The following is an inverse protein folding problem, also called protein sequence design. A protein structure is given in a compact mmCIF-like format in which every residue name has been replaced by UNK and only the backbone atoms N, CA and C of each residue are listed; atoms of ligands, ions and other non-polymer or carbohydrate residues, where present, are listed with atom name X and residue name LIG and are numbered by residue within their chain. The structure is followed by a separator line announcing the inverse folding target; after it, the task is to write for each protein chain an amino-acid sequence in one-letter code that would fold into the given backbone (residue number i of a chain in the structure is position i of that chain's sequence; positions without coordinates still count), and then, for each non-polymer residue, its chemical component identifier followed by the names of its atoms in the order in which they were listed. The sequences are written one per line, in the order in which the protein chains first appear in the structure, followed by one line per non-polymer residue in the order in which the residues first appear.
data_IF_856670483825
#
_entry.id   IF_856670483825
#
_cell.length_a   1.000
_cell.length_b   1.000
_cell.length_c   1.000
_cell.angle_alpha   90.00
_cell.angle_beta   90.00
_cell.angle_gamma   90.00
#
_symmetry.space_group_name_H-M   'P 1'
#
loop_
_entity.id
_entity.type
_entity.pdbx_description
1 polymer ?
#
# COMPACT_ATOMS: atom_id res chain seq x y z
N UNK A 1 24.96 69.35 49.57
CA UNK A 1 23.46 70.12 49.38
C UNK A 1 23.43 69.45 47.68
N UNK A 2 22.44 69.00 47.58
CA UNK A 2 22.16 68.15 46.23
C UNK A 2 23.35 67.48 45.12
N UNK A 3 23.56 66.29 44.90
CA UNK A 3 23.04 65.12 43.91
C UNK A 3 22.95 65.99 42.60
N UNK A 4 23.53 65.03 41.57
CA UNK A 4 22.96 64.27 40.24
C UNK A 4 23.52 63.58 39.16
N UNK A 5 23.05 62.65 39.22
CA UNK A 5 23.07 61.85 38.08
C UNK A 5 24.29 61.68 36.86
N UNK A 6 24.65 59.91 37.08
CA UNK A 6 25.66 59.37 36.12
C UNK A 6 25.08 58.91 35.08
N UNK A 7 25.31 59.59 33.41
CA UNK A 7 24.47 58.86 32.20
C UNK A 7 25.66 57.59 31.96
N UNK A 8 24.64 56.76 31.83
CA UNK A 8 25.25 55.53 31.16
C UNK A 8 24.62 55.21 29.38
N UNK A 9 25.45 55.10 28.70
CA UNK A 9 24.65 54.32 27.55
C UNK A 9 24.48 53.58 27.29
N UNK A 10 23.68 52.63 27.30
CA UNK A 10 22.98 51.27 26.63
C UNK A 10 22.53 51.44 25.43
N UNK A 11 23.60 50.67 24.42
CA UNK A 11 23.41 50.32 23.18
C UNK A 11 22.53 48.78 23.24
N UNK A 12 21.62 48.86 22.66
CA UNK A 12 20.49 48.09 22.72
C UNK A 12 20.73 47.00 21.36
N UNK A 13 21.68 45.54 21.41
CA UNK A 13 21.38 44.74 20.46
C UNK A 13 20.40 44.19 20.08
N UNK A 14 19.78 44.25 18.64
CA UNK A 14 18.75 43.93 18.30
C UNK A 14 18.95 42.26 18.01
N UNK A 15 18.39 41.20 18.66
CA UNK A 15 18.88 39.89 17.93
C UNK A 15 17.63 39.73 17.25
N UNK A 16 17.72 39.73 15.91
CA UNK A 16 16.75 38.66 14.93
C UNK A 16 16.78 37.61 15.08
N UNK A 17 15.89 36.98 15.48
CA UNK A 17 15.90 35.46 15.46
C UNK A 17 15.18 35.38 13.97
N UNK A 18 15.85 35.10 13.14
CA UNK A 18 15.26 34.90 11.69
C UNK A 18 15.15 33.10 12.05
N UNK A 19 13.35 32.93 12.62
CA UNK A 19 13.16 31.45 12.39
C UNK A 19 12.88 31.01 10.97
N UNK A 20 13.93 29.68 10.72
CA UNK A 20 13.80 28.70 9.79
C UNK A 20 12.51 27.78 10.08
N UNK A 21 11.78 28.64 8.93
CA UNK A 21 10.52 27.99 8.28
C UNK A 21 11.05 26.44 8.09
N UNK A 22 11.21 25.26 8.86
CA UNK A 22 11.01 24.10 8.75
C UNK A 22 10.04 23.91 7.80
N UNK A 23 10.40 23.47 6.02
CA UNK A 23 9.80 22.87 5.24
C UNK A 23 8.83 21.59 5.93
N UNK A 24 7.65 21.43 6.25
CA UNK A 24 6.82 19.98 7.10
C UNK A 24 7.40 18.83 5.94
N UNK A 25 7.90 17.82 5.89
CA UNK A 25 8.48 16.70 5.42
C UNK A 25 7.04 16.04 5.13
N UNK A 26 6.86 15.43 3.69
CA UNK A 26 5.99 14.59 3.31
C UNK A 26 5.99 13.26 4.37
N UNK A 27 4.59 13.16 4.71
CA UNK A 27 4.39 11.57 5.41
C UNK A 27 3.97 10.56 4.76
N UNK A 28 4.67 9.67 4.85
CA UNK A 28 3.71 8.37 4.18
C UNK A 28 2.77 7.59 4.89
N UNK A 29 1.64 7.21 4.47
CA UNK A 29 0.93 6.05 5.21
C UNK A 29 1.83 4.80 4.73
N UNK A 30 1.38 3.59 5.58
CA UNK A 30 2.17 2.92 5.98
C UNK A 30 2.44 2.11 4.66
N UNK A 31 3.34 1.42 4.32
CA UNK A 31 3.47 0.86 2.83
C UNK A 31 3.55 1.22 1.57
N UNK A 32 3.08 2.63 1.58
CA UNK A 32 3.03 3.28 0.72
C UNK A 32 4.33 4.38 0.11
N UNK A 33 4.59 4.27 -1.10
CA UNK A 33 5.28 5.05 -2.10
C UNK A 33 4.63 6.73 -2.34
N UNK A 34 3.64 6.97 -2.29
CA UNK A 34 3.19 8.22 -2.34
C UNK A 34 2.85 8.82 -0.72
N UNK A 35 3.30 9.77 -0.79
CA UNK A 35 3.48 10.65 0.20
C UNK A 35 2.64 12.03 0.56
N UNK A 36 2.99 12.95 1.22
CA UNK A 36 2.24 14.57 1.14
C UNK A 36 2.14 14.98 2.77
N UNK A 37 2.36 16.46 2.97
CA UNK A 37 2.69 16.88 3.93
C UNK A 37 0.78 17.26 4.05
N UNK A 38 0.25 16.46 5.08
CA UNK A 38 -1.32 16.95 5.42
C UNK A 38 -1.93 18.28 5.28
N UNK A 39 -2.99 18.43 5.61
CA UNK A 39 -3.61 19.85 5.64
C UNK A 39 -3.49 19.91 7.23
N UNK A 40 -3.15 21.23 7.93
CA UNK A 40 -3.42 21.62 9.67
C UNK A 40 -4.91 20.51 9.98
N UNK A 41 -4.41 20.19 11.03
CA UNK A 41 -5.49 19.10 12.10
C UNK A 41 -5.72 17.83 11.43
N UNK A 42 -5.22 17.28 10.51
CA UNK A 42 -5.23 16.20 10.20
C UNK A 42 -3.80 15.16 10.53
N UNK A 43 -4.82 13.97 10.96
CA UNK A 43 -3.24 13.01 11.58
C UNK A 43 -3.66 11.58 10.56
N UNK A 44 -2.69 11.10 10.76
CA UNK A 44 -2.53 9.95 10.07
C UNK A 44 -3.90 8.35 10.39
N UNK A 45 -4.49 8.08 9.68
CA UNK A 45 -5.78 7.57 10.19
C UNK A 45 -5.32 6.03 10.33
N UNK A 46 -6.01 5.47 11.61
CA UNK A 46 -5.48 3.88 12.06
C UNK A 46 -6.90 2.96 10.74
N UNK A 47 -7.24 3.27 9.74
CA UNK A 47 -8.59 2.75 9.13
C UNK A 47 -8.73 2.14 8.00
N UNK A 48 -7.83 3.61 7.19
CA UNK A 48 -7.27 3.57 6.16
C UNK A 48 -6.04 4.41 5.20
N UNK A 49 -5.30 4.13 4.14
CA UNK A 49 -4.28 4.67 4.23
C UNK A 49 -4.79 5.79 3.99
N UNK A 50 -4.08 7.04 4.61
CA UNK A 50 -4.03 8.16 4.44
C UNK A 50 -4.38 9.09 6.15
N UNK A 51 -5.22 10.32 5.94
CA UNK A 51 -5.42 10.78 7.20
C UNK A 51 -6.73 11.53 7.13
N UNK A 52 -7.18 11.49 8.66
CA UNK A 52 -8.48 12.24 8.77
C UNK A 52 -8.29 13.61 9.43
N UNK A 53 -9.09 14.09 9.37
CA UNK A 53 -9.34 15.58 10.16
C UNK A 53 -9.93 15.35 12.16
N UNK A 54 -9.03 15.64 12.94
CA UNK A 54 -8.88 15.08 13.94
C UNK A 54 -10.50 14.83 14.65
N UNK A 55 -11.23 16.07 14.26
CA UNK A 55 -12.63 16.49 14.49
C UNK A 55 -14.22 16.62 13.93
N UNK A 56 -13.63 16.23 12.87
CA UNK A 56 -14.37 16.24 11.46
C UNK A 56 -14.35 15.28 10.75
N UNK A 57 -15.26 14.95 9.79
CA UNK A 57 -15.69 13.57 9.01
C UNK A 57 -15.26 14.61 8.04
N UNK A 58 -13.66 14.60 7.83
CA UNK A 58 -13.15 15.16 6.55
C UNK A 58 -12.16 13.95 6.45
N UNK A 59 -11.87 13.41 5.31
CA UNK A 59 -10.90 12.34 4.33
C UNK A 59 -10.27 12.51 3.53
N UNK A 60 -8.93 12.15 3.30
CA UNK A 60 -8.09 12.02 2.82
C UNK A 60 -7.20 10.76 2.41
N UNK A 61 -7.53 10.03 1.30
CA UNK A 61 -7.19 9.02 0.77
C UNK A 61 -5.85 8.78 0.08
N UNK A 62 -4.73 7.73 0.44
CA UNK A 62 -3.88 7.99 -0.55
C UNK A 62 -3.83 6.70 -1.32
N UNK A 63 -3.80 6.29 -2.26
CA UNK A 63 -3.55 5.01 -3.25
C UNK A 63 -2.80 5.29 -3.88
N UNK A 64 -1.96 3.57 -4.66
CA UNK A 64 -0.95 2.99 -5.77
C UNK A 64 -1.98 2.49 -6.78
N UNK A 65 -1.51 2.88 -8.16
CA UNK A 65 -1.85 2.17 -8.97
C UNK A 65 -0.75 1.81 -9.89
N UNK A 66 -0.52 0.65 -10.70
CA UNK A 66 0.47 0.64 -11.48
C UNK A 66 0.77 1.45 -12.84
N UNK A 67 1.88 2.31 -12.88
CA UNK A 67 1.92 3.17 -14.10
C UNK A 67 1.32 3.25 -15.29
N UNK A 68 1.37 1.96 -16.06
CA UNK A 68 0.47 1.74 -16.90
C UNK A 68 -1.41 2.03 -16.97
N UNK A 69 -1.66 2.59 -16.18
CA UNK A 69 -3.10 2.81 -15.54
C UNK A 69 -3.24 4.14 -15.78
N UNK A 70 -1.84 5.05 -15.77
CA UNK A 70 -2.61 6.47 -15.82
C UNK A 70 -3.00 6.73 -16.88
N UNK A 71 -2.45 6.58 -18.52
CA UNK A 71 -3.36 6.29 -19.56
C UNK A 71 -4.22 6.58 -19.58
N UNK A 72 -5.13 5.22 -19.25
CA UNK A 72 -6.46 4.72 -19.01
C UNK A 72 -7.38 5.29 -18.17
N UNK A 73 -7.00 5.64 -17.31
CA UNK A 73 -7.20 7.14 -16.44
C UNK A 73 -8.14 8.41 -16.74
N UNK A 74 -6.64 8.43 -17.26
CA UNK A 74 -6.83 10.25 -18.63
C UNK A 74 -7.84 9.92 -19.66
N UNK A 75 -7.97 8.99 -19.77
CA UNK A 75 -9.04 9.04 -21.27
C UNK A 75 -10.61 8.63 -20.70
N UNK A 76 -10.57 7.72 -19.40
CA UNK A 76 -11.95 7.67 -18.62
C UNK A 76 -12.33 8.90 -18.28
N UNK A 77 -11.23 9.61 -17.40
CA UNK A 77 -11.70 10.95 -16.96
C UNK A 77 -12.21 12.06 -18.71
N UNK A 78 -11.72 11.94 -19.34
CA UNK A 78 -11.93 12.68 -20.33
C UNK A 78 -13.17 12.70 -20.65
N UNK A 79 -13.38 11.14 -20.58
CA UNK A 79 -14.74 10.79 -21.52
C UNK A 79 -16.29 11.30 -20.41
N UNK A 80 -15.84 11.00 -19.04
CA UNK A 80 -16.80 11.76 -18.06
C UNK A 80 -16.76 13.32 -17.87
N UNK A 81 -15.55 14.29 -18.51
CA UNK A 81 -16.08 15.01 -18.62
C UNK A 81 -17.10 15.95 -19.30
N UNK A 82 -17.21 14.77 -20.38
CA UNK A 82 -18.03 15.32 -21.29
C UNK A 82 -19.31 14.71 -21.48
N UNK A 83 -19.51 13.93 -20.56
CA UNK A 83 -20.74 13.40 -20.61
C UNK A 83 -21.62 14.13 -19.31
N UNK A 84 -20.91 14.45 -18.32
CA UNK A 84 -20.87 15.63 -17.34
C UNK A 84 -20.41 17.18 -17.31
N UNK A 85 -21.10 18.02 -17.97
CA UNK A 85 -20.15 19.31 -18.24
C UNK A 85 -20.26 19.76 -17.11
N UNK A 86 -19.35 20.70 -16.42
CA UNK A 86 -19.61 21.43 -15.19
C UNK A 86 -20.37 20.79 -14.22
N UNK A 87 -19.91 19.87 -13.83
CA UNK A 87 -20.46 18.96 -12.84
C UNK A 87 -18.85 18.58 -12.15
N UNK A 88 -18.47 18.43 -12.81
CA UNK A 88 -16.56 18.36 -12.20
C UNK A 88 -15.74 18.88 -13.41
N UNK A 89 -14.61 19.31 -12.42
CA UNK A 89 -13.67 20.33 -13.38
C UNK A 89 -12.39 19.29 -13.37
N UNK A 90 -11.48 19.82 -14.18
CA UNK A 90 -10.27 18.98 -14.04
C UNK A 90 -9.00 20.36 -14.50
N UNK A 91 -8.07 20.21 -13.62
CA UNK A 91 -6.65 21.00 -13.58
C UNK A 91 -5.93 19.84 -13.83
N UNK A 92 -4.65 20.51 -14.49
CA UNK A 92 -3.60 19.77 -15.07
C UNK A 92 -2.39 20.10 -13.91
N UNK A 93 -1.69 19.14 -13.53
CA UNK A 93 -0.74 19.85 -12.56
C UNK A 93 0.81 18.95 -13.02
N UNK A 94 1.78 19.31 -12.79
CA UNK A 94 3.40 18.97 -12.13
C UNK A 94 3.69 19.51 -10.88
N UNK A 95 4.19 17.96 -10.48
CA UNK A 95 4.46 18.53 -8.99
C UNK A 95 6.38 18.68 -9.20
N UNK A 96 6.60 18.91 -8.17
CA UNK A 96 8.33 19.28 -8.21
C UNK A 96 8.85 18.70 -8.25
N UNK A 97 8.70 17.39 -8.33
CA UNK A 97 9.70 16.21 -8.98
C UNK A 97 9.51 16.16 -10.46
N UNK A 98 9.03 16.57 -10.49
CA UNK A 98 8.43 16.82 -12.91
C UNK A 98 7.84 15.37 -12.88
N UNK A 99 7.19 15.05 -12.42
CA UNK A 99 6.02 14.15 -12.05
C UNK A 99 4.33 14.66 -12.40
N UNK A 100 3.68 14.43 -13.97
CA UNK A 100 2.63 15.00 -13.96
C UNK A 100 1.53 14.02 -14.25
N UNK A 101 0.65 15.02 -13.81
CA UNK A 101 -1.14 14.66 -13.08
C UNK A 101 -1.67 15.28 -13.93
N UNK A 102 -2.66 14.89 -13.01
CA UNK A 102 -4.40 16.25 -13.09
C UNK A 102 -4.88 16.08 -11.48
N UNK A 103 -5.80 16.80 -11.15
CA UNK A 103 -6.47 16.93 -9.87
C UNK A 103 -8.17 17.56 -10.80
N UNK A 104 -9.07 16.44 -10.61
CA UNK A 104 -10.23 16.56 -10.55
C UNK A 104 -11.04 17.39 -9.21
N UNK A 105 -12.33 18.49 -9.01
CA UNK A 105 -13.02 18.96 -8.32
C UNK A 105 -14.31 18.79 -8.21
N UNK A 106 -14.94 18.86 -7.40
CA UNK A 106 -16.37 18.17 -8.27
C UNK A 106 -17.39 18.15 -6.50
N UNK A 107 -18.97 18.88 -6.89
CA UNK A 107 -19.36 18.23 -5.61
C UNK A 107 -20.07 17.16 -6.28
N UNK A 108 -20.32 15.85 -5.28
CA UNK A 108 -21.21 14.89 -5.64
C UNK A 108 -22.24 14.46 -4.46
N UNK A 109 -23.11 14.08 -4.58
CA UNK A 109 -24.31 13.36 -4.13
C UNK A 109 -24.16 12.60 -3.32
N UNK A 110 -23.96 12.16 -2.01
CA UNK A 110 -23.94 10.84 -1.23
C UNK A 110 -25.33 10.63 -0.45
N UNK A 111 -25.05 9.41 0.02
CA UNK A 111 -26.35 9.31 0.87
C UNK A 111 -26.23 10.44 2.35
N UNK A 112 -25.43 10.28 2.25
CA UNK A 112 -24.90 11.39 3.54
C UNK A 112 -25.53 12.78 3.53
N UNK A 113 -25.60 13.20 2.07
CA UNK A 113 -25.37 14.72 1.78
C UNK A 113 -24.26 15.22 0.56
N UNK A 114 -24.51 16.37 0.23
CA UNK A 114 -23.75 16.57 -0.78
C UNK A 114 -21.98 16.62 0.21
N UNK A 115 -21.11 16.05 -0.88
CA UNK A 115 -19.53 15.91 -0.76
C UNK A 115 -18.70 16.52 -1.54
N UNK A 116 -17.93 17.68 -0.99
CA UNK A 116 -16.62 18.12 -2.21
C UNK A 116 -15.49 17.04 -2.32
N UNK A 117 -15.59 16.54 -3.28
CA UNK A 117 -14.19 15.76 -3.99
C UNK A 117 -13.31 16.40 -4.67
N UNK A 118 -11.78 16.51 -3.63
CA UNK A 118 -11.09 16.26 -4.51
C UNK A 118 -10.11 15.01 -5.32
N UNK A 119 -9.74 15.02 -6.45
CA UNK A 119 -9.36 13.66 -7.00
C UNK A 119 -7.57 14.05 -8.00
N UNK A 120 -6.57 13.57 -6.87
CA UNK A 120 -5.32 13.97 -7.63
C UNK A 120 -5.03 12.67 -7.93
N UNK A 121 -4.19 12.64 -9.53
CA UNK A 121 -3.58 11.42 -10.16
C UNK A 121 -2.50 11.74 -10.84
N UNK A 122 -1.08 11.28 -10.18
CA UNK A 122 -0.10 11.72 -10.78
C UNK A 122 0.93 10.28 -11.07
N UNK A 123 1.18 10.72 -12.09
CA UNK A 123 2.32 9.53 -13.02
C UNK A 123 4.11 9.72 -12.36
N UNK A 124 4.14 9.17 -11.86
CA UNK A 124 5.66 8.75 -11.94
C UNK A 124 6.32 7.39 -11.64
N UNK A 125 7.31 7.16 -13.12
CA UNK A 125 7.31 5.87 -13.60
C UNK A 125 6.65 4.76 -13.40
N UNK A 126 6.69 3.91 -12.91
CA UNK A 126 6.23 2.86 -12.57
C UNK A 126 5.24 2.87 -12.06
N UNK A 127 4.55 4.18 -11.45
CA UNK A 127 3.69 4.43 -10.40
C UNK A 127 2.38 5.47 -10.81
N UNK A 128 1.05 5.12 -10.97
CA UNK A 128 0.12 6.05 -10.56
C UNK A 128 -0.17 6.53 -9.07
N UNK A 129 0.28 7.53 -8.56
CA UNK A 129 -0.28 7.80 -7.37
C UNK A 129 -1.51 8.67 -7.07
N UNK A 130 -2.74 7.96 -6.00
CA UNK A 130 -3.80 8.93 -6.28
C UNK A 130 -3.79 10.14 -4.56
N UNK A 131 -4.60 10.73 -4.82
CA UNK A 131 -4.92 11.27 -3.49
C UNK A 131 -5.94 11.94 -3.33
N UNK A 132 -7.09 11.19 -2.50
CA UNK A 132 -8.23 11.41 -2.77
C UNK A 132 -8.73 12.52 -1.96
N UNK A 133 -9.35 13.60 -1.53
CA UNK A 133 -9.89 14.33 -0.59
C UNK A 133 -11.86 14.25 -0.24
N UNK A 134 -11.88 13.65 0.67
CA UNK A 134 -13.34 14.14 0.46
C UNK A 134 -14.14 14.71 1.96
N UNK A 135 -14.98 15.86 1.20
CA UNK A 135 -15.32 16.79 2.68
C UNK A 135 -16.63 16.90 2.49
N UNK A 136 -17.75 17.10 3.76
CA UNK A 136 -19.03 16.98 3.70
C UNK A 136 -19.10 18.23 3.54
N UNK A 137 -20.53 18.81 2.70
CA UNK A 137 -20.63 20.38 2.33
C UNK A 137 -21.01 21.26 3.77
N UNK A 138 -21.47 20.23 4.98
CA UNK A 138 -21.73 20.79 6.45
C UNK A 138 -20.63 21.06 7.18
N UNK A 139 -19.29 20.75 6.75
CA UNK A 139 -18.45 20.93 7.00
C UNK A 139 -17.06 21.64 6.38
N UNK A 140 -17.56 22.11 5.39
CA UNK A 140 -16.31 22.55 3.92
C UNK A 140 -15.26 23.96 4.87
N UNK A 141 -16.05 24.77 6.06
CA UNK A 141 -15.00 25.68 6.32
C UNK A 141 -13.63 25.16 6.85
N UNK A 142 -14.08 24.01 7.56
CA UNK A 142 -12.74 23.18 8.02
C UNK A 142 -11.99 22.72 7.16
N UNK A 143 -12.16 22.52 6.11
CA UNK A 143 -11.20 22.27 4.71
C UNK A 143 -10.78 23.62 4.29
N UNK A 144 -10.72 24.60 4.02
CA UNK A 144 -10.55 25.58 2.90
C UNK A 144 -9.27 24.77 1.50
N UNK A 145 -9.97 25.76 0.52
CA UNK A 145 -9.56 24.89 -0.85
C UNK A 145 -8.29 25.03 -0.88
N UNK A 146 -7.49 26.32 -0.09
CA UNK A 146 -6.05 26.67 -0.29
C UNK A 146 -5.40 25.96 0.55
N UNK A 147 -5.77 25.46 1.78
CA UNK A 147 -4.98 24.73 2.52
C UNK A 147 -5.28 23.19 1.96
N UNK A 148 -5.95 22.89 1.25
CA UNK A 148 -6.36 21.28 0.37
C UNK A 148 -5.22 21.34 -0.78
N UNK A 149 -5.27 22.60 -1.11
CA UNK A 149 -4.75 22.53 -3.10
C UNK A 149 -3.23 22.36 -2.52
N UNK A 150 -2.94 23.34 -1.21
CA UNK A 150 -1.25 23.68 -0.96
C UNK A 150 -0.61 22.28 -0.10
N UNK A 151 -1.58 21.24 0.56
CA UNK A 151 -1.23 20.21 0.91
C UNK A 151 -0.95 19.05 -0.73
N UNK A 152 -1.84 19.34 -1.36
CA UNK A 152 -1.70 18.55 -2.87
C UNK A 152 -0.54 18.99 -3.81
N UNK A 153 0.26 20.05 -3.23
CA UNK A 153 1.37 20.47 -4.08
C UNK A 153 2.59 20.08 -3.19
N UNK A 154 2.13 19.22 -2.40
CA UNK A 154 3.71 18.78 -1.12
C UNK A 154 3.24 17.14 -1.71
N UNK A 155 2.54 16.81 -2.96
CA UNK A 155 2.72 15.36 -2.81
C UNK A 155 4.00 14.89 -3.24
N UNK A 156 4.61 13.80 -3.37
CA UNK A 156 5.62 12.84 -3.33
C UNK A 156 5.75 11.75 -3.11
N UNK A 157 6.50 11.10 -4.42
CA UNK A 157 6.60 9.53 -4.70
C UNK A 157 8.03 9.18 -4.45
N UNK A 158 8.26 8.59 -3.37
CA UNK A 158 9.19 7.67 -3.12
C UNK A 158 9.73 6.38 -3.92
N UNK A 159 11.04 6.19 -4.07
CA UNK A 159 11.48 5.22 -5.13
C UNK A 159 11.10 3.70 -4.30
N UNK A 160 10.84 3.60 -3.42
CA UNK A 160 11.07 2.40 -2.99
C UNK A 160 10.54 2.76 -1.56
N UNK A 161 9.62 1.65 -0.29
CA UNK A 161 9.14 1.64 0.75
C UNK A 161 10.76 1.03 1.42
N UNK A 162 10.82 1.55 2.24
CA UNK A 162 12.10 0.61 3.25
C UNK A 162 11.34 -0.90 3.98
N UNK A 163 12.23 -1.68 4.05
CA UNK A 163 11.85 -3.16 4.27
C UNK A 163 11.16 -2.80 6.04
N UNK A 164 11.68 -2.27 6.41
CA UNK A 164 11.34 -2.55 7.95
C UNK A 164 9.96 -1.83 8.22
N UNK A 165 9.25 -0.72 7.06
CA UNK A 165 8.32 -0.21 7.15
C UNK A 165 7.27 -1.56 7.02
N UNK A 166 7.65 -2.03 5.68
CA UNK A 166 6.94 -3.46 5.19
C UNK A 166 6.93 -4.51 6.08
N UNK A 167 8.06 -5.01 7.14
CA UNK A 167 7.72 -5.56 8.05
C UNK A 167 6.90 -5.78 9.41
N UNK A 168 7.02 -3.90 9.96
CA UNK A 168 6.64 -3.15 10.72
C UNK A 168 4.78 -3.14 10.51
N UNK A 169 4.55 -3.51 9.33
CA UNK A 169 3.05 -3.39 9.52
C UNK A 169 2.46 -5.16 8.92
N UNK A 170 2.90 -5.89 9.43
CA UNK A 170 2.54 -7.42 9.47
C UNK A 170 2.46 -7.85 10.68
N UNK A 171 1.20 -8.77 10.81
CA UNK A 171 1.50 -9.28 12.29
C UNK A 171 2.02 -10.69 12.73
N UNK A 172 2.99 -10.63 11.39
CA UNK A 172 3.92 -11.76 11.67
C UNK A 172 5.57 -11.97 11.09
N UNK A 173 6.65 -12.10 11.94
CA UNK A 173 7.55 -11.67 11.82
C UNK A 173 8.22 -12.82 10.33
N UNK A 174 9.08 -12.09 9.48
CA UNK A 174 9.95 -12.59 8.39
C UNK A 174 11.06 -12.46 8.39
N UNK A 175 12.19 -12.98 8.86
CA UNK A 175 13.47 -13.04 9.45
C UNK A 175 14.52 -13.26 8.36
N UNK A 176 13.82 -13.92 7.37
CA UNK A 176 15.03 -14.32 6.60
C UNK A 176 13.76 -14.14 5.12
N UNK A 177 14.47 -13.48 4.10
CA UNK A 177 13.56 -12.87 2.44
C UNK A 177 14.22 -14.13 1.68
N UNK A 178 14.71 -14.68 1.63
CA UNK A 178 15.78 -15.82 0.96
C UNK A 178 15.84 -14.91 -0.20
N UNK A 179 16.33 -14.30 -0.29
CA UNK A 179 17.11 -13.10 -1.36
C UNK A 179 15.50 -12.70 -1.88
N UNK A 180 14.34 -12.64 -2.07
CA UNK A 180 13.04 -12.17 -2.35
C UNK A 180 13.05 -10.71 -1.77
N UNK A 181 12.28 -9.95 -2.94
CA UNK A 181 11.86 -8.39 -2.09
C UNK A 181 10.21 -8.19 -1.96
N UNK A 182 10.11 -7.34 -1.21
CA UNK A 182 8.62 -7.21 -1.48
C UNK A 182 8.27 -6.31 -1.93
N UNK A 183 6.93 -7.08 -2.86
CA UNK A 183 6.00 -6.25 -3.84
C UNK A 183 5.50 -5.16 -3.43
N UNK A 184 4.67 -5.47 -2.45
CA UNK A 184 3.25 -5.42 -1.67
C UNK A 184 2.92 -5.50 0.02
N UNK A 185 2.79 -4.81 0.56
CA UNK A 185 2.05 -5.34 2.00
C UNK A 185 0.92 -4.83 2.07
N UNK A 186 -0.14 -5.88 2.74
CA UNK A 186 -1.61 -5.38 3.18
C UNK A 186 -1.52 -5.19 4.73
N UNK A 187 -1.42 -3.68 5.09
CA UNK A 187 -1.12 -3.94 7.06
C UNK A 187 -1.83 -4.83 7.82
N UNK A 188 -1.59 -5.89 8.47
CA UNK A 188 -2.41 -6.52 9.54
C UNK A 188 -3.01 -7.93 8.86
N UNK A 189 -2.55 -8.06 7.64
CA UNK A 189 -2.87 -9.09 6.59
C UNK A 189 -1.88 -10.17 5.99
N UNK A 190 -1.08 -9.09 5.10
CA UNK A 190 -0.45 -9.90 3.51
C UNK A 190 0.28 -9.31 3.30
N UNK A 191 1.63 -10.23 3.04
CA UNK A 191 2.80 -10.04 2.18
C UNK A 191 2.50 -10.46 0.68
N UNK A 192 3.46 -9.73 -0.24
CA UNK A 192 3.63 -10.32 -1.57
C UNK A 192 4.93 -10.01 -1.91
N UNK A 193 5.59 -11.14 -2.20
CA UNK A 193 7.26 -10.64 -2.69
C UNK A 193 7.37 -11.50 -3.90
N UNK A 194 8.54 -11.15 -4.52
CA UNK A 194 9.08 -11.39 -5.85
C UNK A 194 10.78 -11.63 -5.65
N UNK A 195 11.22 -12.39 -6.78
CA UNK A 195 12.51 -11.60 -7.60
C UNK A 195 12.73 -11.75 -9.05
N UNK A 196 13.26 -10.10 -9.37
CA UNK A 196 13.11 -9.62 -10.27
C UNK A 196 12.90 -8.19 -10.26
N UNK A 197 12.76 -7.12 -11.71
CA UNK A 197 12.96 -5.93 -11.84
C UNK A 197 11.59 -5.82 -11.68
N UNK A 198 10.29 -6.48 -12.15
CA UNK A 198 8.91 -6.42 -12.42
C UNK A 198 8.42 -6.34 -10.89
N UNK A 199 7.05 -5.05 -10.89
CA UNK A 199 6.21 -5.05 -9.36
C UNK A 199 4.97 -5.45 -9.78
N UNK A 200 4.64 -6.42 -10.66
CA UNK A 200 3.84 -6.77 -11.40
C UNK A 200 3.18 -8.19 -10.99
N UNK A 201 1.52 -8.44 -11.01
CA UNK A 201 0.95 -9.43 -10.16
C UNK A 201 0.45 -10.42 -11.54
N UNK A 202 -0.03 -9.42 -12.69
CA UNK A 202 -0.78 -9.70 -13.39
C UNK A 202 -0.07 -11.22 -14.54
N UNK A 203 0.71 -11.45 -14.16
CA UNK A 203 1.37 -12.32 -15.56
C UNK A 203 3.05 -12.61 -14.91
N UNK A 204 3.17 -14.12 -14.39
CA UNK A 204 4.06 -14.52 -13.66
C UNK A 204 5.08 -15.03 -14.78
N UNK A 205 5.55 -13.82 -14.53
CA UNK A 205 7.22 -13.81 -15.70
C UNK A 205 8.22 -14.04 -14.34
N UNK A 206 8.13 -13.54 -13.29
CA UNK A 206 9.00 -14.03 -12.14
C UNK A 206 7.99 -14.59 -11.09
N UNK A 207 9.33 -15.45 -10.41
CA UNK A 207 8.59 -15.87 -8.81
C UNK A 207 7.65 -14.88 -8.28
N UNK A 208 6.68 -15.57 -7.71
CA UNK A 208 5.80 -14.84 -7.00
C UNK A 208 5.48 -15.73 -6.02
N UNK A 209 5.38 -14.66 -4.53
CA UNK A 209 5.24 -15.45 -3.26
C UNK A 209 4.09 -14.44 -2.90
N UNK A 210 2.99 -15.36 -2.36
CA UNK A 210 1.61 -14.31 -1.17
C UNK A 210 1.81 -15.34 0.40
N UNK A 211 1.94 -14.74 1.00
CA UNK A 211 1.84 -14.81 2.49
C UNK A 211 0.43 -14.33 3.20
N UNK A 212 -0.36 -15.01 3.44
CA UNK A 212 -1.66 -14.51 4.14
C UNK A 212 -1.69 -15.19 5.36
N UNK A 213 -2.27 -14.26 6.44
CA UNK A 213 -2.72 -14.96 7.88
C UNK A 213 -4.23 -14.56 8.00
N UNK A 214 -5.13 -15.53 8.21
CA UNK A 214 -6.29 -15.23 8.42
C UNK A 214 -6.52 -15.36 9.92
N UNK A 215 -7.93 -15.48 10.60
CA UNK A 215 -8.53 -15.42 11.62
C UNK A 215 -8.81 -17.09 11.36
N UNK A 216 -8.63 -18.08 12.21
CA UNK A 216 -9.43 -19.48 12.53
C UNK A 216 -9.55 -19.65 14.10
N UNK A 217 -10.50 -19.68 14.04
CA UNK A 217 -11.27 -19.77 15.76
C UNK A 217 -11.21 -21.45 15.89
N UNK A 218 -11.42 -21.76 15.44
CA UNK A 218 -11.91 -23.54 15.29
C UNK A 218 -10.36 -24.24 14.89
N UNK A 219 -9.64 -24.73 15.10
CA UNK A 219 -8.55 -25.70 14.88
C UNK A 219 -9.03 -26.97 13.99
N UNK A 220 -8.79 -27.46 12.59
CA UNK A 220 -9.38 -28.64 11.72
C UNK A 220 -8.83 -29.16 12.32
N UNK A 221 -9.45 -30.33 12.36
CA UNK A 221 -8.91 -31.91 12.30
C UNK A 221 -8.31 -32.27 11.81
N UNK A 222 -6.98 -33.41 11.65
CA UNK A 222 -6.08 -33.67 10.79
C UNK A 222 -6.56 -34.31 9.71
N UNK A 223 -7.75 -34.66 9.40
CA UNK A 223 -8.92 -35.31 8.31
C UNK A 223 -9.26 -34.04 7.69
N UNK A 224 -9.17 -32.89 7.69
CA UNK A 224 -9.94 -31.62 7.47
C UNK A 224 -9.15 -30.95 6.42
N UNK A 225 -7.60 -31.37 6.81
CA UNK A 225 -6.52 -30.21 6.37
C UNK A 225 -6.55 -30.06 4.71
N UNK A 226 -6.57 -30.77 3.93
CA UNK A 226 -6.51 -31.34 2.86
C UNK A 226 -7.72 -30.87 1.85
N UNK A 227 -9.17 -31.00 2.29
CA UNK A 227 -10.13 -30.23 1.70
C UNK A 227 -10.14 -29.08 1.90
N UNK A 228 -9.19 -28.66 3.47
CA UNK A 228 -9.09 -27.00 3.23
C UNK A 228 -7.80 -26.07 2.43
N UNK A 229 -6.89 -26.96 2.44
CA UNK A 229 -5.75 -26.78 1.21
C UNK A 229 -6.25 -26.64 -0.12
N UNK A 230 -6.98 -27.37 -0.48
CA UNK A 230 -7.26 -27.36 -1.46
C UNK A 230 -8.54 -26.87 -2.02
N UNK A 231 -9.00 -26.31 -1.26
CA UNK A 231 -10.45 -24.94 -1.00
C UNK A 231 -9.32 -23.72 -1.42
N UNK A 232 -8.74 -23.13 -0.65
CA UNK A 232 -7.92 -22.59 -0.35
C UNK A 232 -6.98 -22.28 -1.91
N UNK A 233 -6.77 -23.23 -2.37
CA UNK A 233 -5.69 -23.10 -3.50
C UNK A 233 -6.88 -23.05 -4.84
N UNK A 234 -7.86 -22.96 -4.92
CA UNK A 234 -8.88 -22.66 -5.38
C UNK A 234 -9.70 -21.32 -5.50
N UNK A 235 -8.99 -20.80 -4.55
CA UNK A 235 -9.25 -19.33 -4.51
C UNK A 235 -8.62 -18.78 -5.45
N UNK A 236 -7.21 -19.22 -5.99
CA UNK A 236 -5.48 -18.55 -6.63
C UNK A 236 -6.32 -18.34 -8.11
N UNK A 237 -6.87 -17.08 -8.29
CA UNK A 237 -7.37 -16.57 -9.42
C UNK A 237 -6.54 -16.58 -10.91
N UNK A 238 -5.41 -16.96 -10.35
CA UNK A 238 -4.04 -16.61 -11.57
C UNK A 238 -3.85 -18.06 -12.23
N UNK A 239 -4.19 -18.77 -11.89
CA UNK A 239 -3.99 -20.31 -12.51
C UNK A 239 -4.80 -21.09 -13.37
N UNK A 240 -4.48 -21.41 -14.22
CA UNK A 240 -5.70 -22.55 -15.03
C UNK A 240 -4.86 -24.14 -14.98
N UNK A 241 -5.77 -25.20 -15.44
CA UNK A 241 -4.77 -26.34 -15.62
C UNK A 241 -4.58 -26.73 -14.46
N UNK A 242 -4.99 -26.69 -13.40
CA UNK A 242 -4.24 -26.69 -12.18
C UNK A 242 -4.07 -28.07 -11.39
N UNK A 243 -3.18 -28.83 -11.58
CA UNK A 243 -3.11 -30.52 -11.08
C UNK A 243 -2.08 -30.14 -9.98
N UNK A 244 -2.89 -30.77 -8.64
CA UNK A 244 -2.06 -30.96 -7.31
C UNK A 244 -1.35 -32.70 -7.68
N UNK A 245 -0.07 -32.55 -7.87
CA UNK A 245 0.85 -33.52 -7.92
C UNK A 245 1.55 -33.96 -6.64
N UNK A 246 1.88 -33.40 -5.66
CA UNK A 246 1.63 -33.76 -4.04
C UNK A 246 0.67 -33.40 -2.47
N UNK A 247 0.48 -34.26 -1.99
CA UNK A 247 -0.42 -33.40 -1.15
C UNK A 247 -0.15 -34.17 0.50
N UNK A 248 0.20 -33.20 1.36
CA UNK A 248 1.07 -33.99 2.69
C UNK A 248 1.20 -33.38 3.58
N UNK A 249 0.58 -34.06 5.19
CA UNK A 249 0.89 -33.14 6.45
C UNK A 249 2.03 -33.04 6.27
N UNK A 250 2.72 -32.17 6.95
CA UNK A 250 4.25 -31.89 7.70
C UNK A 250 4.13 -31.09 8.74
N UNK A 251 5.25 -30.82 9.59
CA UNK A 251 5.58 -29.62 10.57
C UNK A 251 6.18 -28.52 9.81
N UNK A 252 5.97 -27.84 10.37
CA UNK A 252 7.14 -26.42 10.15
C UNK A 252 7.10 -25.81 11.37
N UNK A 253 8.31 -25.20 11.93
CA UNK A 253 8.74 -24.85 13.42
C UNK A 253 7.51 -25.79 14.43
N UNK A 254 7.58 -26.70 14.13
CA UNK A 254 7.38 -27.50 15.52
C UNK A 254 5.52 -27.06 15.20
N UNK A 255 4.92 -26.63 14.19
CA UNK A 255 3.55 -26.33 14.18
C UNK A 255 2.73 -27.23 13.16
N UNK A 256 1.67 -27.70 13.21
CA UNK A 256 0.79 -28.46 12.05
C UNK A 256 0.35 -27.65 10.94
N UNK A 257 1.15 -28.26 9.72
CA UNK A 257 1.09 -28.16 8.52
C UNK A 257 0.38 -28.70 7.56
N UNK A 258 0.21 -27.99 5.84
CA UNK A 258 -0.35 -28.91 4.93
C UNK A 258 -0.01 -28.50 4.11
N UNK A 259 1.16 -29.44 2.71
CA UNK A 259 2.09 -28.78 1.45
C UNK A 259 0.69 -29.75 0.81
N UNK A 260 0.78 -28.62 -0.30
CA UNK A 260 0.19 -29.05 -1.98
C UNK A 260 1.28 -28.69 -3.02
N UNK A 261 1.99 -29.29 -3.45
CA UNK A 261 2.78 -29.12 -4.61
C UNK A 261 1.61 -29.07 -5.82
N UNK A 262 1.97 -28.45 -6.67
CA UNK A 262 1.23 -27.82 -8.29
C UNK A 262 1.92 -27.63 -9.36
N UNK A 263 1.51 -28.62 -10.49
CA UNK A 263 1.27 -27.65 -11.62
C UNK A 263 0.38 -27.15 -12.16
N UNK A 264 0.73 -25.99 -13.16
CA UNK A 264 -0.45 -25.28 -13.33
C UNK A 264 -0.03 -24.71 -14.58
N UNK A 265 -0.78 -23.94 -15.61
CA UNK A 265 -0.39 -23.09 -16.25
C UNK A 265 -0.72 -21.46 -15.44
N UNK A 266 -0.53 -20.53 -16.27
CA UNK A 266 -0.61 -18.93 -16.28
C UNK A 266 -1.99 -18.77 -16.73
N UNK A 267 -2.79 -17.79 -16.23
CA UNK A 267 -4.20 -18.08 -17.16
C UNK A 267 -3.90 -17.12 -17.53
N UNK A 268 -3.44 -16.27 -18.21
CA UNK A 268 -2.82 -15.17 -19.33
C UNK A 268 -2.01 -15.29 -20.87
N UNK A 269 -0.58 -15.91 -19.88
CA UNK A 269 0.07 -15.94 -21.08
C UNK A 269 0.31 -17.91 -21.66
N UNK A 270 -0.18 -18.92 -20.51
CA UNK A 270 -0.33 -20.41 -21.10
C UNK A 270 1.07 -20.69 -20.64
N UNK A 271 1.80 -19.83 -19.95
CA UNK A 271 3.41 -20.89 -19.58
C UNK A 271 3.25 -21.73 -19.00
N UNK A 272 3.77 -22.74 -18.49
CA UNK A 272 3.79 -23.51 -17.70
C UNK A 272 4.75 -23.57 -16.47
N UNK A 273 3.73 -23.39 -15.23
CA UNK A 273 4.28 -22.89 -13.97
C UNK A 273 4.07 -24.40 -12.58
N UNK A 274 4.97 -23.92 -11.85
CA UNK A 274 5.06 -25.12 -10.67
C UNK A 274 4.85 -24.05 -9.75
N UNK A 275 3.79 -24.30 -8.96
CA UNK A 275 3.55 -24.17 -7.61
C UNK A 275 3.70 -24.62 -6.25
N UNK A 276 3.69 -24.25 -4.90
CA UNK A 276 3.71 -24.82 -3.83
C UNK A 276 2.84 -23.80 -2.92
N UNK A 277 1.63 -24.34 -2.02
CA UNK A 277 1.03 -24.23 -1.08
C UNK A 277 1.63 -24.73 0.18
N UNK A 278 1.73 -23.78 0.88
CA UNK A 278 2.21 -24.42 2.46
C UNK A 278 0.51 -23.63 3.47
N UNK A 279 -0.01 -24.66 4.14
CA UNK A 279 -0.65 -24.09 5.17
C UNK A 279 -0.31 -24.21 6.71
N UNK A 280 -0.26 -22.89 7.29
CA UNK A 280 0.36 -23.53 8.96
C UNK A 280 -1.31 -23.42 9.65
N UNK A 281 -1.14 -24.42 10.49
CA UNK A 281 -2.02 -24.24 11.59
C UNK A 281 -1.74 -23.62 12.50
N UNK A 282 -2.33 -22.21 13.05
CA UNK A 282 -1.51 -21.73 14.30
C UNK A 282 -2.82 -21.45 15.14
N UNK A 283 -2.54 -21.22 16.56
CA UNK A 283 -3.56 -20.79 17.31
C UNK A 283 -4.51 -19.91 17.12
N UNK A 284 -5.57 -20.16 16.89
CA UNK A 284 -6.67 -19.06 16.42
C UNK A 284 -6.05 -18.69 15.16
N UNK A 285 -5.53 -18.92 14.01
CA UNK A 285 -5.24 -18.23 12.90
C UNK A 285 -4.71 -19.64 12.27
N UNK A 286 -4.74 -19.15 10.29
CA UNK A 286 -4.28 -19.89 9.98
C UNK A 286 -3.57 -19.13 8.76
N UNK A 287 -2.31 -19.69 8.63
CA UNK A 287 -1.15 -18.79 7.75
C UNK A 287 -1.25 -19.82 6.25
N UNK A 288 -1.37 -18.96 5.04
CA UNK A 288 -1.31 -19.84 4.04
C UNK A 288 -0.03 -19.13 3.17
N UNK A 289 0.80 -19.47 2.85
CA UNK A 289 2.31 -19.37 1.96
C UNK A 289 2.07 -19.99 0.61
N UNK A 290 1.85 -19.45 -0.38
CA UNK A 290 1.83 -19.72 -1.91
C UNK A 290 2.51 -18.91 -2.38
N UNK A 291 3.70 -20.09 -3.18
CA UNK A 291 4.52 -19.37 -3.74
C UNK A 291 4.06 -20.18 -5.58
N UNK A 292 4.55 -19.49 -6.70
CA UNK A 292 4.49 -20.08 -8.05
C UNK A 292 5.40 -19.06 -8.44
N UNK A 293 6.20 -20.07 -9.69
CA UNK A 293 7.13 -19.68 -10.69
C UNK A 293 7.35 -20.26 -11.83
N UNK A 294 7.57 -20.29 -13.03
CA UNK A 294 7.86 -20.56 -14.24
C UNK A 294 8.79 -22.04 -13.97
N UNK A 295 8.27 -23.08 -14.83
CA UNK A 295 8.46 -24.57 -14.27
C UNK A 295 10.27 -24.54 -14.38
N UNK A 296 10.84 -23.99 -15.25
CA UNK A 296 12.20 -24.26 -15.90
C UNK A 296 12.63 -23.48 -14.37
N UNK A 297 12.62 -22.76 -13.41
CA UNK A 297 13.01 -21.89 -12.75
C UNK A 297 12.83 -23.15 -11.50
N UNK A 298 12.48 -23.62 -11.05
CA UNK A 298 11.90 -24.26 -9.82
C UNK A 298 12.90 -24.97 -9.17
N UNK A 299 13.80 -25.39 -9.98
CA UNK A 299 14.56 -26.51 -9.35
C UNK A 299 15.76 -25.47 -8.44
N UNK A 300 15.70 -24.08 -8.91
CA UNK A 300 16.60 -22.67 -8.43
C UNK A 300 15.89 -22.20 -7.17
N UNK A 301 14.33 -21.89 -7.31
CA UNK A 301 13.35 -21.71 -6.21
C UNK A 301 13.36 -22.32 -5.35
N UNK A 302 12.72 -23.74 -5.40
CA UNK A 302 12.33 -24.51 -4.24
C UNK A 302 13.03 -24.36 -3.01
N UNK A 303 14.36 -24.41 -2.77
CA UNK A 303 14.98 -24.27 -1.82
C UNK A 303 14.64 -23.04 -0.94
N UNK A 304 14.87 -21.70 -1.79
CA UNK A 304 15.13 -20.34 -1.53
C UNK A 304 13.30 -20.56 -0.46
N UNK A 305 12.42 -21.16 -1.10
CA UNK A 305 11.23 -21.06 -1.10
C UNK A 305 10.92 -21.35 0.53
N UNK A 306 11.36 -23.07 0.47
CA UNK A 306 11.68 -23.56 1.87
C UNK A 306 12.31 -22.41 3.20
N UNK A 307 13.71 -21.91 2.49
CA UNK A 307 14.17 -20.86 3.25
C UNK A 307 13.20 -19.40 3.75
N UNK A 308 12.52 -18.85 3.05
CA UNK A 308 11.64 -18.38 3.38
C UNK A 308 10.83 -18.26 4.27
N UNK A 309 10.18 -20.08 4.26
CA UNK A 309 8.79 -20.55 4.56
C UNK A 309 9.05 -20.55 6.09
N UNK A 310 10.36 -20.86 6.20
CA UNK A 310 11.01 -21.52 7.77
C UNK A 310 11.59 -20.34 8.04
N UNK A 311 11.79 -19.06 7.42
CA UNK A 311 11.50 -17.41 8.60
C UNK A 311 10.79 -16.91 8.85
N UNK A 312 9.52 -17.73 8.14
CA UNK A 312 8.27 -16.91 8.97
C UNK A 312 8.20 -17.33 10.85
N UNK A 313 7.83 -16.34 11.17
CA UNK A 313 7.64 -16.87 12.54
C UNK A 313 6.33 -15.72 13.51
N UNK A 314 6.33 -15.80 14.80
CA UNK A 314 5.19 -15.03 14.98
C UNK A 314 6.35 -13.68 15.71
N UNK A 315 5.47 -12.77 15.62
CA UNK A 315 6.08 -11.25 15.97
C UNK A 315 6.75 -11.39 17.42
#
# INVERSE_FOLDING_TARGET
MLEFFARGTAALVLVCWSAVAFAQEPTYPATLRVGIVPPPNFVASPTFPGFEHNDRAIRMLLSELPGYVFEGLQKEVDEDLKKAPGLITREDVELKSGAKGFILKGTLNSPQGPVFKWTMAVRSGDITGIVVVEVPDAVKEFAPYDAVRASLDTVTIRQTVPNEEYLAALPFAINDLAGYRFVRVQPGNAAMLTEGPKDAVEIIEQPLIMITIAPMPQQPKPEERDGIARRLLGETGALKDVRVTQASPLRIANQQAYELQIDAKDAKSNNDLKAIQWIRFGQGTIMKIFAVTNKDAWETHYPRLRQLRDGIGPK
#
